data_IF_309008025107
#
_entry.id   IF_309008025107
#
_cell.length_a   1.000
_cell.length_b   1.000
_cell.length_c   1.000
_cell.angle_alpha   90.00
_cell.angle_beta   90.00
_cell.angle_gamma   90.00
#
_symmetry.space_group_name_H-M   'P 1'
#
loop_
_entity.id
_entity.type
_entity.pdbx_description
1 polymer ?
#
# COMPACT_ATOMS: atom_id res chain seq x y z
N UNK A 1 4.67 17.13 -23.05
CA UNK A 1 4.66 15.52 -23.99
C UNK A 1 5.82 15.13 -23.97
N UNK A 2 7.13 15.97 -24.60
CA UNK A 2 8.63 15.61 -24.29
C UNK A 2 9.03 15.60 -22.53
N UNK A 3 8.32 15.56 -21.64
CA UNK A 3 9.09 15.70 -20.37
C UNK A 3 8.98 14.07 -19.72
N UNK A 4 8.02 13.14 -20.60
CA UNK A 4 7.67 11.83 -20.61
C UNK A 4 8.66 11.17 -20.95
N UNK A 5 8.55 11.59 -22.86
CA UNK A 5 9.56 10.99 -23.64
C UNK A 5 11.21 10.76 -23.14
N UNK A 6 11.63 11.90 -22.51
CA UNK A 6 12.38 11.48 -21.48
C UNK A 6 13.19 10.92 -20.36
N UNK A 7 12.08 10.22 -20.00
CA UNK A 7 11.80 8.96 -18.93
C UNK A 7 12.44 7.79 -19.18
N UNK A 8 12.56 7.94 -20.66
CA UNK A 8 12.50 6.18 -21.48
C UNK A 8 13.96 6.00 -21.09
N UNK A 9 14.39 4.67 -20.38
CA UNK A 9 15.84 4.01 -20.01
C UNK A 9 16.56 3.15 -20.70
N UNK A 10 17.60 3.42 -20.63
CA UNK A 10 18.71 2.30 -21.56
C UNK A 10 18.40 1.02 -20.75
N UNK A 11 18.77 0.12 -20.74
CA UNK A 11 18.61 -1.20 -20.02
C UNK A 11 20.86 -1.15 -19.92
N UNK A 12 20.81 -0.42 -20.98
CA UNK A 12 22.66 -1.27 -20.82
C UNK A 12 23.67 -0.41 -19.71
N UNK A 13 24.09 -0.80 -18.73
CA UNK A 13 24.80 -0.37 -17.39
C UNK A 13 23.61 0.03 -16.34
N UNK A 14 22.55 -0.72 -16.33
CA UNK A 14 22.03 -0.64 -15.31
C UNK A 14 22.14 -0.94 -14.09
N UNK A 15 22.56 -0.41 -12.84
CA UNK A 15 22.87 -1.24 -12.01
C UNK A 15 21.55 -0.54 -10.75
N UNK A 16 21.14 -1.75 -9.66
CA UNK A 16 20.44 -1.01 -8.71
C UNK A 16 21.06 -0.69 -7.36
N UNK A 17 20.54 -0.52 -6.48
CA UNK A 17 21.27 -0.07 -5.34
C UNK A 17 21.92 -1.06 -4.89
N UNK A 18 23.30 -1.26 -3.98
CA UNK A 18 24.02 -1.81 -3.22
C UNK A 18 23.28 -2.90 -2.29
N UNK A 19 22.09 -2.50 -1.80
CA UNK A 19 21.57 -3.15 -0.94
C UNK A 19 20.68 -4.49 -1.23
N UNK A 20 20.47 -4.12 -2.68
CA UNK A 20 19.50 -5.16 -3.13
C UNK A 20 20.64 -5.88 -3.85
N UNK A 21 21.79 -5.69 -4.08
CA UNK A 21 22.86 -6.89 -4.93
C UNK A 21 23.39 -7.03 -3.90
N UNK A 22 23.72 -6.72 -2.68
CA UNK A 22 24.62 -7.50 -1.61
C UNK A 22 23.72 -8.43 -1.30
N UNK A 23 21.98 -8.50 -1.24
CA UNK A 23 21.06 -9.77 -0.39
C UNK A 23 20.05 -10.34 -1.94
N UNK A 24 21.28 -10.84 -2.97
CA UNK A 24 20.34 -10.96 -4.23
C UNK A 24 19.45 -12.28 -3.94
N UNK A 25 19.82 -13.22 -2.97
CA UNK A 25 18.56 -14.19 -2.98
C UNK A 25 17.43 -13.59 -2.21
N UNK A 26 17.75 -12.46 -1.37
CA UNK A 26 16.14 -11.69 -0.64
C UNK A 26 15.55 -11.34 -1.78
N UNK A 27 16.13 -10.25 -2.58
CA UNK A 27 15.98 -9.85 -3.39
C UNK A 27 14.71 -10.71 -4.50
N UNK A 28 15.29 -11.45 -5.05
CA UNK A 28 14.95 -12.62 -5.74
C UNK A 28 13.37 -13.15 -5.06
N UNK A 29 13.94 -13.93 -3.80
CA UNK A 29 12.35 -13.97 -3.47
C UNK A 29 11.05 -13.11 -3.19
N UNK A 30 11.71 -11.81 -3.05
CA UNK A 30 10.75 -10.78 -3.04
C UNK A 30 9.98 -10.44 -4.61
N UNK A 31 10.93 -10.33 -5.18
CA UNK A 31 10.68 -10.16 -6.41
C UNK A 31 9.67 -11.23 -7.24
N UNK A 32 9.52 -12.42 -7.09
CA UNK A 32 9.52 -14.05 -6.96
C UNK A 32 7.99 -13.71 -6.14
N UNK A 33 7.88 -13.76 -5.35
CA UNK A 33 6.35 -13.45 -4.45
C UNK A 33 5.81 -12.37 -5.11
N UNK A 34 6.61 -11.43 -5.61
CA UNK A 34 5.60 -10.52 -6.17
C UNK A 34 4.50 -10.90 -7.82
N UNK A 35 5.51 -11.42 -8.06
CA UNK A 35 5.14 -12.32 -9.54
C UNK A 35 4.22 -13.46 -9.24
N UNK A 36 4.10 -14.16 -8.46
CA UNK A 36 3.37 -15.20 -7.93
C UNK A 36 1.93 -14.52 -7.11
N UNK A 37 2.02 -13.44 -6.55
CA UNK A 37 0.93 -12.56 -6.51
C UNK A 37 -0.14 -12.20 -7.28
N UNK A 38 0.96 -11.91 -8.65
CA UNK A 38 0.05 -10.81 -10.00
C UNK A 38 0.50 -9.57 -9.88
N UNK A 39 1.14 -8.78 -8.90
CA UNK A 39 1.46 -7.76 -8.62
C UNK A 39 2.61 -7.59 -9.51
N UNK A 40 3.23 -8.32 -10.00
CA UNK A 40 4.57 -7.85 -11.42
C UNK A 40 4.50 -9.14 -12.38
N UNK A 41 5.46 -8.55 -13.33
CA UNK A 41 5.38 -9.36 -14.43
C UNK A 41 6.80 -9.51 -15.47
N UNK A 42 7.20 -11.15 -15.33
CA UNK A 42 8.67 -11.06 -15.21
C UNK A 42 8.69 -11.35 -16.83
N UNK A 43 10.10 -10.79 -17.53
CA UNK A 43 10.37 -10.38 -18.77
C UNK A 43 11.87 -11.00 -19.06
N UNK A 44 12.19 -11.79 -20.01
CA UNK A 44 13.51 -12.60 -19.90
C UNK A 44 14.64 -11.19 -20.75
N UNK A 45 13.77 -10.52 -21.58
CA UNK A 45 14.76 -9.77 -22.43
C UNK A 45 13.99 -7.92 -22.46
N UNK A 46 14.88 -7.20 -22.51
CA UNK A 46 13.81 -5.90 -22.86
C UNK A 46 13.26 -5.88 -24.13
N UNK A 47 13.27 -6.34 -25.06
CA UNK A 47 12.53 -6.61 -26.15
C UNK A 47 11.21 -6.89 -25.90
N UNK A 48 11.13 -7.91 -24.86
CA UNK A 48 10.32 -8.92 -24.60
C UNK A 48 9.07 -8.31 -24.23
N UNK A 49 9.58 -7.45 -22.68
CA UNK A 49 9.24 -6.67 -21.58
C UNK A 49 8.43 -5.04 -22.62
N UNK A 50 8.97 -4.41 -24.02
CA UNK A 50 8.35 -3.63 -24.76
C UNK A 50 7.35 -3.95 -25.85
N UNK A 51 7.67 -5.16 -26.21
CA UNK A 51 6.58 -5.74 -26.81
C UNK A 51 5.14 -5.52 -25.53
N UNK A 52 5.43 -6.32 -25.01
CA UNK A 52 3.82 -6.40 -23.39
C UNK A 52 3.39 -5.18 -23.70
N UNK A 53 4.20 -4.57 -22.87
CA UNK A 53 3.99 -3.00 -22.68
C UNK A 53 3.55 -2.04 -24.22
N UNK A 54 3.78 -2.56 -25.39
CA UNK A 54 3.16 -1.85 -26.82
C UNK A 54 3.76 -0.47 -26.78
N UNK A 55 5.06 -0.08 -25.78
CA UNK A 55 5.65 0.84 -25.90
C UNK A 55 7.17 0.92 -25.76
N UNK A 56 7.61 1.50 -26.99
CA UNK A 56 9.47 1.54 -26.80
C UNK A 56 9.98 2.14 -25.52
N UNK A 57 9.29 3.17 -24.83
CA UNK A 57 9.30 4.08 -23.88
C UNK A 57 9.00 3.61 -22.65
N UNK A 58 10.04 2.51 -22.26
CA UNK A 58 9.88 2.07 -20.43
C UNK A 58 10.94 2.59 -20.06
N UNK A 59 10.75 3.28 -18.55
CA UNK A 59 11.00 3.53 -17.36
C UNK A 59 12.06 2.64 -16.88
N UNK A 60 13.03 2.13 -16.38
CA UNK A 60 13.75 1.39 -15.54
C UNK A 60 13.99 2.03 -13.88
N UNK A 61 13.57 1.70 -12.82
CA UNK A 61 13.25 2.28 -11.58
C UNK A 61 14.63 1.44 -10.46
N UNK A 62 15.84 2.18 -10.07
CA UNK A 62 16.71 1.40 -9.13
C UNK A 62 15.81 0.99 -8.13
N UNK A 63 16.39 -0.26 -7.55
CA UNK A 63 15.65 -1.53 -6.33
C UNK A 63 16.79 -1.27 -5.01
N UNK A 64 16.06 -1.03 -4.08
CA UNK A 64 16.68 -0.58 -2.85
C UNK A 64 15.85 -1.76 -1.99
N UNK A 65 16.48 -2.63 -1.18
CA UNK A 65 16.14 -3.82 0.02
C UNK A 65 16.23 -2.89 1.03
N UNK A 66 15.11 -2.40 1.60
CA UNK A 66 15.00 -2.26 3.07
C UNK A 66 15.12 -3.63 3.70
N UNK A 67 15.80 -3.68 4.89
CA UNK A 67 15.66 -4.24 6.47
C UNK A 67 15.70 -4.06 7.41
N UNK A 68 14.47 -4.37 8.53
CA UNK A 68 14.42 -4.07 9.95
C UNK A 68 14.24 -5.32 10.51
N UNK A 69 14.89 -5.19 11.46
CA UNK A 69 15.25 -6.44 12.63
C UNK A 69 13.98 -6.10 13.91
N UNK A 70 12.83 -6.48 13.70
CA UNK A 70 11.77 -6.66 14.88
C UNK A 70 12.18 -6.90 16.39
N UNK A 71 11.39 -6.44 16.84
CA UNK A 71 11.74 -6.77 18.66
C UNK A 71 11.59 -8.10 18.83
N UNK A 72 10.98 -9.05 18.05
CA UNK A 72 10.94 -10.79 17.92
C UNK A 72 12.52 -11.24 17.81
N UNK A 73 13.17 -10.48 16.79
CA UNK A 73 14.64 -10.69 16.29
C UNK A 73 14.21 -11.18 14.87
N UNK A 74 13.10 -11.20 14.54
CA UNK A 74 13.19 -11.74 13.09
C UNK A 74 13.19 -10.58 11.67
N UNK A 75 13.55 -10.36 10.87
CA UNK A 75 13.88 -9.41 9.91
C UNK A 75 12.61 -9.24 8.67
N UNK A 76 12.18 -7.92 8.57
CA UNK A 76 11.46 -7.96 7.72
C UNK A 76 11.87 -7.01 6.71
N UNK A 77 11.43 -7.47 5.22
CA UNK A 77 12.23 -7.11 4.26
C UNK A 77 11.62 -6.60 3.25
N UNK A 78 11.78 -5.28 2.69
CA UNK A 78 10.82 -4.82 2.08
C UNK A 78 11.57 -4.28 0.66
N UNK A 79 11.48 -4.38 -0.50
CA UNK A 79 11.23 -3.93 -1.80
C UNK A 79 10.97 -2.24 -1.84
N UNK A 80 11.86 -1.12 -2.09
CA UNK A 80 11.53 -0.06 -2.59
C UNK A 80 11.87 0.37 -3.97
N UNK A 81 10.88 1.07 -4.77
CA UNK A 81 11.53 1.89 -6.33
C UNK A 81 11.78 3.31 -5.53
N UNK A 82 13.08 3.35 -6.20
CA UNK A 82 13.62 4.73 -6.31
C UNK A 82 12.75 5.47 -7.96
N UNK A 83 11.68 5.76 -7.67
CA UNK A 83 10.73 6.40 -8.83
C UNK A 83 11.37 7.72 -8.57
N UNK A 84 12.03 8.81 -8.11
CA UNK A 84 12.94 9.35 -7.55
C UNK A 84 14.01 10.14 -9.11
N UNK A 85 14.81 9.26 -8.52
CA UNK A 85 16.09 8.88 -9.41
C UNK A 85 15.97 8.52 -11.40
N UNK A 86 14.12 7.52 -11.30
CA UNK A 86 14.07 7.73 -12.80
C UNK A 86 12.83 9.13 -13.31
N UNK A 87 13.33 10.05 -12.60
CA UNK A 87 12.59 11.27 -12.59
C UNK A 87 10.90 11.30 -12.55
N UNK A 88 10.60 9.55 -12.51
CA UNK A 88 9.22 9.70 -12.87
C UNK A 88 8.32 10.62 -11.50
N UNK A 89 8.99 10.49 -10.28
CA UNK A 89 8.52 11.21 -9.45
C UNK A 89 8.26 12.97 -9.79
N UNK A 90 8.83 13.50 -10.58
CA UNK A 90 8.95 15.03 -11.16
C UNK A 90 7.52 15.01 -11.83
N UNK A 91 7.06 14.47 -13.06
CA UNK A 91 5.96 14.02 -13.71
C UNK A 91 4.92 13.97 -12.84
N UNK A 92 4.98 13.48 -12.04
CA UNK A 92 3.33 12.71 -10.64
C UNK A 92 2.87 14.48 -10.68
N UNK A 93 1.82 14.36 -11.22
CA UNK A 93 1.04 15.69 -10.48
C UNK A 93 -0.36 15.03 -8.97
N UNK A 94 0.49 16.04 -8.46
CA UNK A 94 -0.13 15.57 -6.71
C UNK A 94 -1.38 17.05 -6.70
N UNK A 95 -2.25 16.91 -6.96
CA UNK A 95 -3.27 18.17 -6.55
C UNK A 95 -3.98 17.95 -5.30
N UNK A 96 -3.77 16.95 -4.47
CA UNK A 96 -4.33 16.90 -3.08
C UNK A 96 -3.16 16.03 -2.18
N UNK A 97 -3.69 16.49 -1.00
CA UNK A 97 -3.06 16.25 0.15
C UNK A 97 -3.51 15.49 0.92
N UNK A 98 -2.97 14.07 1.89
CA UNK A 98 -3.46 13.14 2.42
C UNK A 98 -3.79 13.79 4.09
N UNK A 99 -4.37 14.05 4.81
CA UNK A 99 -4.77 14.20 6.20
C UNK A 99 -5.17 13.05 6.84
N UNK A 100 -4.08 12.89 7.58
CA UNK A 100 -4.63 12.01 8.60
C UNK A 100 -4.75 12.05 10.04
N UNK A 101 -5.66 11.15 10.57
CA UNK A 101 -6.26 11.37 11.54
C UNK A 101 -5.33 11.68 12.72
N UNK A 102 -5.48 12.57 13.76
CA UNK A 102 -4.55 12.62 14.69
C UNK A 102 -5.48 12.35 16.10
N UNK A 103 -4.46 12.33 17.31
CA UNK A 103 -4.85 11.59 18.35
C UNK A 103 -6.27 12.45 19.00
N UNK A 104 -6.33 13.77 18.45
CA UNK A 104 -7.66 13.92 19.19
C UNK A 104 -8.58 13.66 18.32
N UNK A 105 -8.90 13.39 16.89
CA UNK A 105 -9.81 12.44 16.22
C UNK A 105 -10.07 11.21 17.10
N UNK A 106 -9.52 10.94 17.69
CA UNK A 106 -9.97 9.09 18.22
C UNK A 106 -10.58 9.80 19.72
N UNK A 107 -9.94 10.82 20.54
CA UNK A 107 -10.52 11.25 22.14
C UNK A 107 -11.91 12.02 21.70
N UNK A 108 -12.17 12.41 20.53
CA UNK A 108 -13.78 12.71 19.89
C UNK A 108 -14.31 12.12 19.79
N UNK A 109 -13.89 10.43 18.96
CA UNK A 109 -14.34 9.21 19.19
C UNK A 109 -15.21 9.04 20.29
N UNK A 110 -14.25 8.62 20.87
CA UNK A 110 -14.24 7.94 22.17
C UNK A 110 -15.26 8.99 23.42
N UNK A 111 -15.26 10.19 22.81
CA UNK A 111 -15.96 11.30 23.86
C UNK A 111 -17.39 10.83 23.52
N UNK A 112 -17.96 11.22 22.01
CA UNK A 112 -18.95 11.20 21.23
C UNK A 112 -19.52 9.59 22.02
N UNK A 113 -19.06 8.36 21.61
CA UNK A 113 -19.63 7.24 22.54
C UNK A 113 -19.59 7.09 23.66
N UNK A 114 -18.99 8.02 24.65
CA UNK A 114 -19.10 7.88 25.99
C UNK A 114 -20.60 8.43 26.38
N UNK A 115 -21.12 9.35 25.67
CA UNK A 115 -22.21 10.26 25.70
C UNK A 115 -23.63 9.64 25.45
N UNK A 116 -23.63 8.60 24.34
CA UNK A 116 -24.99 8.39 23.50
C UNK A 116 -24.78 6.66 23.79
N UNK A 117 -23.66 5.75 25.30
CA UNK A 117 -24.17 5.21 25.59
C UNK A 117 -24.92 4.70 26.53
N UNK A 118 -26.33 4.47 26.57
CA UNK A 118 -27.03 4.59 27.99
C UNK A 118 -26.50 2.98 28.58
N UNK A 119 -26.26 3.48 29.78
CA UNK A 119 -26.01 2.29 30.49
C UNK A 119 -24.63 1.88 30.49
N UNK A 120 -23.67 0.90 30.25
CA UNK A 120 -22.54 0.57 29.77
C UNK A 120 -21.91 1.54 29.17
N UNK A 121 -20.70 2.17 29.71
CA UNK A 121 -19.97 3.44 28.88
C UNK A 121 -18.68 2.56 28.76
N UNK A 122 -18.09 1.38 29.09
CA UNK A 122 -16.91 0.65 28.85
C UNK A 122 -16.73 1.30 27.23
N UNK A 123 -15.23 1.49 27.26
CA UNK A 123 -15.07 1.72 25.97
C UNK A 123 -13.64 0.95 25.22
N UNK A 124 -13.45 -0.32 24.35
CA UNK A 124 -12.93 -1.26 23.62
C UNK A 124 -12.66 -0.50 22.51
N UNK A 125 -11.28 -1.16 22.83
CA UNK A 125 -10.04 -0.51 21.78
C UNK A 125 -9.82 -1.58 20.80
N UNK A 126 -9.72 -1.61 19.46
CA UNK A 126 -9.11 -2.77 18.56
C UNK A 126 -8.59 -2.35 17.17
N UNK A 127 -7.01 -2.23 17.22
CA UNK A 127 -6.25 -2.44 15.96
C UNK A 127 -6.04 -3.64 15.45
N UNK A 128 -6.10 -3.34 13.94
CA UNK A 128 -5.78 -4.23 12.79
C UNK A 128 -4.84 -3.79 11.64
N UNK A 129 -3.63 -4.31 10.69
CA UNK A 129 -3.34 -3.69 10.04
C UNK A 129 -3.96 -4.49 8.67
N UNK A 130 -3.80 -3.54 7.46
CA UNK A 130 -4.19 -4.09 6.05
C UNK A 130 -3.07 -4.59 5.58
N UNK A 131 -3.09 -5.76 5.39
CA UNK A 131 -1.54 -5.93 4.60
C UNK A 131 -1.30 -6.08 3.11
N UNK A 132 0.25 -5.50 3.01
CA UNK A 132 0.28 -5.14 1.32
C UNK A 132 -0.70 -4.11 0.56
N UNK A 133 -1.39 -3.01 1.68
CA UNK A 133 -2.24 -1.99 1.22
C UNK A 133 -2.12 -1.16 0.07
N UNK A 134 -0.68 -0.97 -0.06
CA UNK A 134 -0.16 -0.26 -1.98
C UNK A 134 -0.49 -1.37 -2.87
N UNK A 135 0.15 -2.63 -2.22
CA UNK A 135 -0.33 -3.92 -3.68
C UNK A 135 -1.72 -3.98 -4.08
N UNK A 136 -2.63 -3.59 -3.28
CA UNK A 136 -4.23 -3.77 -3.33
C UNK A 136 -4.69 -3.06 -4.27
N UNK A 137 -3.78 -1.97 -4.99
CA UNK A 137 -4.43 -0.74 -5.21
C UNK A 137 -3.63 -1.12 -7.24
N UNK A 138 -4.46 -1.46 -8.14
CA UNK A 138 -3.79 -2.24 -9.64
C UNK A 138 -3.61 -0.61 -9.98
N UNK A 139 -2.63 -0.13 -10.90
CA UNK A 139 -2.43 0.59 -11.73
C UNK A 139 -2.98 0.22 -13.06
N UNK A 140 -3.32 1.50 -13.42
CA UNK A 140 -4.12 1.67 -14.97
C UNK A 140 -2.81 1.23 -15.69
N UNK A 141 -3.02 0.10 -17.58
CA UNK A 141 -2.10 -0.35 -17.85
C UNK A 141 -1.20 0.84 -18.30
N UNK A 142 -1.20 2.08 -19.02
CA UNK A 142 -0.35 3.15 -19.46
C UNK A 142 0.73 3.52 -18.50
N UNK A 143 0.09 2.86 -16.99
CA UNK A 143 0.86 3.18 -15.95
C UNK A 143 2.41 2.35 -16.00
N UNK A 144 2.07 1.39 -16.21
CA UNK A 144 2.95 0.18 -16.61
C UNK A 144 4.14 0.48 -16.56
N UNK A 145 4.50 1.23 -17.84
CA UNK A 145 5.82 1.39 -18.45
C UNK A 145 6.77 2.25 -17.56
N UNK A 146 6.40 3.06 -16.35
CA UNK A 146 7.15 3.74 -15.50
C UNK A 146 7.33 3.01 -14.64
N UNK A 147 6.62 1.84 -14.48
CA UNK A 147 7.20 0.91 -13.02
C UNK A 147 7.89 -0.16 -13.14
N UNK A 148 8.80 -0.24 -14.17
CA UNK A 148 9.74 -1.34 -14.70
C UNK A 148 11.16 -0.94 -13.81
N UNK A 149 11.71 -2.42 -13.56
CA UNK A 149 12.89 -2.76 -12.64
C UNK A 149 13.54 -3.91 -13.44
N UNK A 150 14.49 -3.97 -13.62
CA UNK A 150 15.83 -4.67 -13.59
C UNK A 150 16.35 -5.32 -12.94
N UNK A 151 16.44 -6.30 -12.80
CA UNK A 151 17.37 -7.77 -11.64
C UNK A 151 18.03 -8.82 -12.15
N UNK A 152 19.00 -8.72 -12.13
CA UNK A 152 20.01 -10.14 -12.29
C UNK A 152 19.37 -10.78 -13.87
N UNK A 153 19.66 -9.62 -14.92
CA UNK A 153 19.43 -9.97 -16.23
C UNK A 153 17.80 -10.08 -16.62
N UNK A 154 17.09 -9.95 -15.74
CA UNK A 154 15.54 -10.21 -16.08
C UNK A 154 14.68 -8.78 -15.79
N UNK A 155 13.66 -8.37 -16.29
CA UNK A 155 13.00 -7.60 -16.20
C UNK A 155 11.82 -7.48 -15.94
N UNK A 156 11.15 -6.34 -14.67
CA UNK A 156 9.98 -6.86 -13.93
C UNK A 156 9.35 -5.41 -14.20
N UNK A 157 7.71 -5.76 -14.81
CA UNK A 157 7.03 -4.99 -15.11
C UNK A 157 5.54 -4.83 -13.85
N UNK A 158 5.75 -3.46 -12.87
CA UNK A 158 4.89 -3.62 -11.35
C UNK A 158 2.96 -3.33 -12.01
N UNK A 159 2.50 -3.75 -11.72
CA UNK A 159 0.62 -3.73 -11.81
C UNK A 159 -0.16 -2.90 -10.79
N UNK A 160 0.70 -2.69 -9.87
CA UNK A 160 -0.01 -2.10 -8.61
C UNK A 160 0.68 -1.04 -7.96
N UNK A 161 0.43 -0.32 -7.26
CA UNK A 161 1.03 0.81 -6.42
C UNK A 161 2.56 0.15 -5.85
N UNK A 162 3.25 0.61 -6.03
CA UNK A 162 4.89 0.35 -5.47
C UNK A 162 5.22 1.86 -4.26
N UNK A 163 6.16 0.78 -3.47
CA UNK A 163 6.88 1.51 -2.27
C UNK A 163 7.85 2.33 -3.15
N UNK A 164 7.70 3.62 -2.86
CA UNK A 164 8.13 4.84 -3.33
C UNK A 164 8.06 5.56 -4.19
N UNK A 165 6.54 4.99 -4.75
CA UNK A 165 6.16 5.87 -5.48
C UNK A 165 5.12 7.52 -4.58
N UNK A 166 5.07 8.28 -5.09
CA UNK A 166 4.89 9.64 -4.54
C UNK A 166 3.29 10.08 -4.48
N UNK A 167 2.34 9.50 -5.61
CA UNK A 167 1.29 9.55 -5.50
C UNK A 167 0.42 8.28 -4.89
N UNK A 168 1.45 6.92 -4.25
CA UNK A 168 0.85 6.14 -3.81
C UNK A 168 -0.10 6.33 -2.44
N UNK A 169 0.76 6.98 -1.34
CA UNK A 169 0.13 7.61 -0.08
C UNK A 169 -1.29 8.35 -0.43
N UNK A 170 -1.25 9.26 -1.25
CA UNK A 170 -2.77 10.11 -1.95
C UNK A 170 -3.60 8.96 -2.72
N UNK A 171 -3.24 7.76 -3.51
CA UNK A 171 -4.59 7.11 -4.35
C UNK A 171 -5.18 6.15 -3.23
N UNK A 172 -4.15 5.66 -2.27
CA UNK A 172 -4.39 5.14 -0.70
C UNK A 172 -5.00 5.35 0.17
N UNK A 173 -4.94 6.44 0.39
CA UNK A 173 -5.30 7.47 0.99
C UNK A 173 -6.80 7.69 1.02
N UNK A 174 -7.55 7.71 -0.32
CA UNK A 174 -8.90 8.20 -1.37
C UNK A 174 -9.46 6.41 -0.77
N UNK A 175 -9.03 5.49 -1.32
CA UNK A 175 -9.16 4.05 -0.81
C UNK A 175 -9.55 3.87 0.48
N UNK A 176 -8.52 4.02 1.27
CA UNK A 176 -8.74 4.11 2.61
C UNK A 176 -9.94 5.05 3.54
N UNK A 177 -10.18 6.48 2.72
CA UNK A 177 -11.45 6.94 2.83
C UNK A 177 -12.61 6.43 3.02
N UNK A 178 -12.80 5.37 1.51
CA UNK A 178 -14.25 4.57 1.09
C UNK A 178 -14.29 3.66 1.93
N UNK A 179 -12.97 3.00 2.14
CA UNK A 179 -13.70 1.64 3.25
C UNK A 179 -14.00 2.16 4.70
N UNK A 180 -13.11 3.88 5.24
CA UNK A 180 -13.70 4.11 6.17
C UNK A 180 -14.82 4.81 6.33
N UNK A 181 -15.20 5.38 5.68
CA UNK A 181 -16.79 5.98 5.28
C UNK A 181 -17.59 4.53 5.60
N UNK A 182 -17.71 4.14 4.40
CA UNK A 182 -18.49 2.99 4.16
C UNK A 182 -18.53 1.68 5.75
N UNK A 183 -17.11 1.70 6.10
CA UNK A 183 -17.94 1.15 7.41
C UNK A 183 -18.19 1.99 8.47
N UNK A 184 -18.31 3.17 8.64
CA UNK A 184 -19.10 4.76 9.27
C UNK A 184 -20.52 4.35 8.76
N UNK A 185 -20.74 4.09 7.93
CA UNK A 185 -22.49 3.72 8.01
C UNK A 185 -23.05 2.46 7.78
N UNK A 186 -22.19 1.42 8.12
CA UNK A 186 -22.51 0.31 8.20
C UNK A 186 -23.03 -0.38 9.83
N UNK A 187 -21.71 0.34 10.65
CA UNK A 187 -21.36 -0.03 11.66
C UNK A 187 -21.33 1.19 12.96
N UNK A 188 -22.07 2.51 12.58
CA UNK A 188 -22.32 3.48 13.12
C UNK A 188 -23.31 3.38 14.64
N UNK A 189 -24.15 2.30 13.46
CA UNK A 189 -25.56 2.14 14.85
C UNK A 189 -24.84 1.24 15.52
N UNK A 190 -24.24 0.41 15.69
CA UNK A 190 -23.69 -0.22 16.82
C UNK A 190 -22.56 -0.03 17.68
N UNK A 191 -22.80 1.02 17.69
CA UNK A 191 -21.62 2.21 18.62
C UNK A 191 -19.87 1.80 18.74
N UNK A 192 -20.17 1.76 17.06
CA UNK A 192 -18.61 1.66 16.76
C UNK A 192 -18.27 3.36 15.76
N UNK A 193 -17.22 3.70 16.39
CA UNK A 193 -16.19 4.46 15.64
C UNK A 193 -14.93 4.05 14.84
N UNK A 194 -14.16 4.62 13.59
CA UNK A 194 -12.88 3.82 13.26
C UNK A 194 -12.26 5.45 12.91
N UNK A 195 -11.08 5.00 13.09
CA UNK A 195 -9.94 5.84 12.37
C UNK A 195 -9.13 5.03 11.26
N UNK A 196 -8.86 5.54 10.18
CA UNK A 196 -7.76 4.83 9.34
C UNK A 196 -6.33 5.46 9.02
N UNK A 197 -5.32 5.27 9.99
CA UNK A 197 -4.00 6.01 9.87
C UNK A 197 -3.34 5.58 8.97
N UNK A 198 -3.37 5.24 7.78
CA UNK A 198 -2.61 5.09 6.48
C UNK A 198 -3.36 3.59 6.68
N UNK A 199 -2.89 2.59 6.93
CA UNK A 199 -3.14 1.23 6.50
C UNK A 199 -3.69 0.64 7.99
N UNK A 200 -3.83 1.21 8.85
CA UNK A 200 -4.16 0.91 10.45
C UNK A 200 -5.26 1.27 10.36
N UNK A 201 -6.40 0.73 10.44
CA UNK A 201 -7.82 0.76 11.04
C UNK A 201 -7.36 0.60 12.38
N UNK A 202 -8.11 1.71 13.36
CA UNK A 202 -8.36 1.60 14.77
C UNK A 202 -10.16 2.11 14.78
N UNK A 203 -10.37 0.98 15.61
CA UNK A 203 -11.85 0.81 16.11
C UNK A 203 -11.67 1.16 17.64
N UNK A 204 -12.97 1.88 17.43
CA UNK A 204 -13.27 2.40 18.81
C UNK A 204 -14.78 1.76 19.36
N UNK A 205 -15.40 0.94 20.47
CA UNK A 205 -16.28 0.47 20.50
C UNK A 205 -16.99 0.86 21.86
N UNK A 206 -18.35 1.16 21.96
CA UNK A 206 -18.59 1.54 23.49
C UNK A 206 -20.16 0.24 23.72
N UNK A 207 -19.58 -0.40 25.16
CA UNK A 207 -20.62 -1.12 25.19
C UNK A 207 -20.54 -2.44 25.86
N UNK A 208 -21.22 -3.27 26.64
CA UNK A 208 -20.56 -4.48 26.56
C UNK A 208 -19.72 -5.24 25.92
N UNK A 209 -18.44 -6.22 26.10
CA UNK A 209 -17.62 -6.68 25.32
C UNK A 209 -18.48 -7.72 24.09
N UNK A 210 -19.16 -8.32 24.38
CA UNK A 210 -20.50 -9.17 23.82
C UNK A 210 -20.72 -7.64 22.19
N UNK A 211 -21.11 -7.04 22.37
CA UNK A 211 -22.04 -5.66 21.68
C UNK A 211 -20.24 -5.14 20.89
N UNK A 212 -19.45 -4.74 21.37
CA UNK A 212 -18.28 -4.50 21.27
C UNK A 212 -17.66 -5.61 19.78
N UNK A 213 -17.51 -6.65 20.37
CA UNK A 213 -17.26 -7.87 19.28
C UNK A 213 -17.81 -8.11 18.66
N UNK A 214 -19.40 -8.16 18.42
CA UNK A 214 -20.64 -8.17 17.17
C UNK A 214 -20.09 -7.12 16.25
N UNK A 215 -20.13 -5.86 17.05
CA UNK A 215 -19.80 -4.47 15.92
C UNK A 215 -18.64 -4.70 15.27
N UNK A 216 -17.57 -5.15 16.04
CA UNK A 216 -15.88 -5.33 15.14
C UNK A 216 -16.19 -6.12 14.37
N UNK A 217 -16.67 -7.48 14.56
CA UNK A 217 -17.06 -8.36 13.92
C UNK A 217 -17.99 -7.90 12.50
N UNK A 218 -18.55 -6.81 12.43
CA UNK A 218 -19.25 -6.43 11.25
C UNK A 218 -18.63 -5.72 10.59
N UNK A 219 -17.64 -4.92 10.98
CA UNK A 219 -16.66 -4.17 10.38
C UNK A 219 -15.35 -5.06 9.62
N UNK A 220 -14.98 -6.11 10.29
CA UNK A 220 -13.99 -7.18 10.16
C UNK A 220 -14.72 -7.81 8.79
N UNK A 221 -15.77 -8.10 8.50
CA UNK A 221 -16.46 -9.05 7.85
C UNK A 221 -16.83 -7.98 6.50
N UNK A 222 -17.12 -6.52 6.42
CA UNK A 222 -17.35 -5.81 5.72
C UNK A 222 -15.83 -5.60 5.07
N UNK A 223 -14.75 -5.33 5.66
CA UNK A 223 -13.02 -4.92 4.75
C UNK A 223 -13.00 -6.61 4.21
N UNK A 224 -13.54 -7.99 4.33
CA UNK A 224 -13.44 -9.01 3.51
C UNK A 224 -14.04 -8.91 2.46
N UNK A 225 -15.51 -8.23 2.78
CA UNK A 225 -16.12 -7.79 1.46
C UNK A 225 -15.56 -7.04 0.26
N UNK A 226 -14.76 -6.13 0.91
CA UNK A 226 -14.22 -4.84 0.22
C UNK A 226 -12.95 -5.53 -0.55
N UNK A 227 -12.64 -6.99 -0.17
CA UNK A 227 -11.26 -7.20 -0.14
C UNK A 227 -10.32 -7.01 0.06
N UNK A 228 -10.44 -6.51 0.80
CA UNK A 228 -9.02 -5.45 2.15
C UNK A 228 -8.22 -6.59 3.04
N UNK A 229 -7.26 -7.64 2.65
CA UNK A 229 -6.53 -8.50 3.52
C UNK A 229 -6.30 -7.77 4.92
N UNK A 230 -6.52 -8.04 6.30
CA UNK A 230 -5.91 -8.22 7.61
C UNK A 230 -4.81 -8.62 7.89
N UNK A 231 -3.81 -8.22 7.97
CA UNK A 231 -2.90 -9.00 9.02
C UNK A 231 -3.41 -9.70 10.42
N UNK A 232 -3.13 -10.43 10.40
CA UNK A 232 -3.67 -11.13 11.88
C UNK A 232 -2.23 -11.13 13.02
#
# INVERSE_FOLDING_TARGET
>A
IDAIASLASSPAGWENYRSSEEDPQITSELLKTMVDKGWAQAHSSWESLTTALSSPEVTLNKLALLSKVKPDGSTKHRLVWDLLRSDVTAVVQQGERVVLPRIMDFVNDAWELSQYSPGDTTLHLFGTDISDAFHQVPLHPSEWRFTAASFKGQYYVFKVLVFGSASAPTIWGRYAAFAGRSTAAICGHLGIRMQMYVDDPVFIASGSLAQATQGITVALLWFSILGLPLAW
#
